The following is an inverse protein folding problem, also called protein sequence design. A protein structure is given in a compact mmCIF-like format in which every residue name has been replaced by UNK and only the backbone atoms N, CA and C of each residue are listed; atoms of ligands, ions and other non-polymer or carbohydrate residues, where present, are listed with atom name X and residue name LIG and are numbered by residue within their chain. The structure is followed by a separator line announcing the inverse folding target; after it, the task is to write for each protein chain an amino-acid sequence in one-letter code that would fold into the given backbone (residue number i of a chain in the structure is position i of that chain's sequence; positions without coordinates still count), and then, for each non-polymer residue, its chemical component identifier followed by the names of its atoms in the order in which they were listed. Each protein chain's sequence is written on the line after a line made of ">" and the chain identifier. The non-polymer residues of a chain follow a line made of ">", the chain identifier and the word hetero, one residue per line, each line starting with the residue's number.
data_IF_080070213342
#
_entry.id   IF_080070213342
#
_cell.length_a   1.000
_cell.length_b   1.000
_cell.length_c   1.000
_cell.angle_alpha   90.00
_cell.angle_beta   90.00
_cell.angle_gamma   90.00
#
_symmetry.space_group_name_H-M   'P 1'
#
loop_
_entity.id
_entity.type
_entity.pdbx_description
1 polymer ?
#
# COMPACT_ATOMS: atom_id res chain seq x y z
N UNK A 1 -3.06 -11.23 10.33
CA UNK A 1 -3.14 -10.70 8.50
C UNK A 1 -2.22 -10.01 8.51
N UNK A 2 -1.62 -9.95 7.40
CA UNK A 2 -0.39 -8.95 6.87
C UNK A 2 -1.09 -7.91 5.85
N UNK A 3 -0.85 -6.62 6.10
CA UNK A 3 -1.59 -5.26 5.25
C UNK A 3 -0.17 -5.05 4.74
N UNK A 4 -0.61 -4.47 3.30
CA UNK A 4 0.13 -4.11 2.11
C UNK A 4 0.01 -2.96 1.42
N UNK A 5 0.42 -1.91 1.67
CA UNK A 5 -0.49 -0.56 0.72
C UNK A 5 1.04 -0.75 -0.59
N UNK A 6 0.29 -0.34 -1.54
CA UNK A 6 1.49 -0.16 -3.30
C UNK A 6 1.49 -1.83 -3.48
N UNK A 7 0.54 -2.84 -3.30
CA UNK A 7 0.27 -3.91 -3.28
C UNK A 7 0.50 -4.95 -4.40
N UNK A 8 0.44 -3.89 -5.19
CA UNK A 8 0.53 -4.16 -6.87
C UNK A 8 2.02 -3.58 -7.68
N UNK A 9 2.34 -3.10 -6.98
CA UNK A 9 3.82 -2.14 -7.49
C UNK A 9 5.04 -3.62 -7.73
N UNK A 10 6.37 -3.22 -7.71
CA UNK A 10 7.24 -3.95 -7.71
C UNK A 10 7.67 -4.66 -6.48
N UNK A 11 7.53 -4.37 -5.32
CA UNK A 11 7.90 -4.76 -3.95
C UNK A 11 7.02 -5.43 -3.02
N UNK A 12 5.15 -4.64 -3.61
CA UNK A 12 4.04 -4.67 -2.66
C UNK A 12 3.92 -6.66 -3.13
N UNK A 13 3.97 -6.31 -4.36
CA UNK A 13 3.51 -7.80 -4.69
C UNK A 13 4.21 -9.03 -4.85
N UNK A 14 5.75 -9.14 -5.06
CA UNK A 14 6.96 -10.11 -3.93
C UNK A 14 6.23 -9.91 -2.49
N UNK A 15 6.33 -8.78 -1.75
CA UNK A 15 5.77 -9.11 -0.72
C UNK A 15 4.47 -10.20 -0.38
N UNK A 16 3.16 -9.46 -1.19
CA UNK A 16 1.99 -10.23 -0.88
C UNK A 16 2.41 -11.64 -1.42
N UNK A 17 2.87 -12.00 -2.56
CA UNK A 17 3.11 -13.77 -2.71
C UNK A 17 3.62 -14.03 -1.48
N UNK A 18 5.19 -13.71 -1.07
CA UNK A 18 5.79 -14.23 -0.19
C UNK A 18 4.86 -15.08 1.30
N UNK A 19 4.13 -14.03 1.54
CA UNK A 19 2.98 -13.70 2.38
C UNK A 19 1.65 -15.00 2.22
N UNK A 20 1.41 -15.06 1.13
CA UNK A 20 1.15 -15.86 0.45
C UNK A 20 1.18 -17.51 0.14
N UNK A 21 2.36 -17.60 -0.13
CA UNK A 21 2.86 -18.69 0.19
C UNK A 21 3.22 -19.13 1.65
N UNK A 22 3.13 -18.36 2.20
CA UNK A 22 3.29 -18.81 4.39
C UNK A 22 1.99 -19.22 4.28
N UNK A 23 0.86 -19.26 3.26
CA UNK A 23 -0.66 -19.33 4.11
C UNK A 23 -0.61 -18.03 4.91
N UNK A 24 -0.48 -16.83 5.19
CA UNK A 24 -0.72 -15.75 5.61
C UNK A 24 -1.69 -15.01 4.91
N UNK A 25 -3.21 -14.62 5.94
CA UNK A 25 -4.22 -13.69 4.88
C UNK A 25 -3.18 -12.27 4.66
N UNK A 26 -3.24 -11.97 3.62
CA UNK A 26 -3.12 -10.64 2.98
C UNK A 26 -4.16 -9.80 2.28
N UNK A 27 -3.87 -8.18 3.00
CA UNK A 27 -4.73 -7.15 2.28
C UNK A 27 -3.94 -6.55 2.06
N UNK A 28 -4.30 -6.23 0.74
CA UNK A 28 -3.61 -5.36 -0.13
C UNK A 28 -4.11 -3.86 -0.70
N UNK A 29 -3.71 -2.72 -0.18
CA UNK A 29 -4.12 -1.77 -0.60
C UNK A 29 -3.23 -1.08 -2.00
N UNK A 30 -4.19 -0.83 -2.89
CA UNK A 30 -3.54 0.04 -4.09
C UNK A 30 -4.38 0.71 -5.03
N UNK A 31 -4.26 1.77 -5.72
CA UNK A 31 -5.22 2.27 -6.46
C UNK A 31 -4.55 2.55 -8.36
N UNK A 32 -3.32 1.86 -8.49
CA UNK A 32 -3.01 1.90 -9.58
C UNK A 32 -2.57 3.26 -9.93
N UNK A 33 -1.93 4.28 -9.01
CA UNK A 33 -1.92 5.21 -9.62
C UNK A 33 -0.38 5.34 -10.33
N UNK A 34 0.03 4.40 -11.18
CA UNK A 34 1.15 4.15 -11.88
C UNK A 34 0.97 4.48 -13.05
N UNK A 35 -0.59 3.74 -13.47
CA UNK A 35 -1.10 4.37 -14.62
C UNK A 35 -1.02 5.71 -14.89
N UNK A 36 -1.26 6.92 -13.87
CA UNK A 36 -1.59 8.33 -13.88
C UNK A 36 -0.01 8.38 -14.34
N UNK A 37 0.56 8.14 -13.41
CA UNK A 37 2.41 9.18 -13.46
C UNK A 37 2.86 8.45 -15.07
N UNK A 38 2.57 6.88 -15.25
CA UNK A 38 3.34 6.38 -16.74
C UNK A 38 2.47 5.79 -17.44
N UNK A 39 1.47 6.27 -18.05
CA UNK A 39 0.27 6.10 -18.68
C UNK A 39 -0.56 4.57 -19.12
N UNK A 40 -1.21 3.90 -19.30
CA UNK A 40 -2.19 2.84 -19.28
C UNK A 40 -1.46 1.78 -19.47
N UNK A 41 -0.23 1.44 -20.02
CA UNK A 41 0.76 0.50 -20.22
C UNK A 41 1.52 0.34 -19.28
N UNK A 42 1.52 1.05 -18.40
CA UNK A 42 2.53 1.02 -16.74
C UNK A 42 1.62 0.63 -16.16
N UNK A 43 0.25 -0.10 -16.36
CA UNK A 43 -0.76 -0.54 -15.40
C UNK A 43 -0.49 -1.39 -14.64
N UNK A 44 -0.33 -1.66 -13.52
CA UNK A 44 -0.04 -3.27 -12.49
C UNK A 44 -1.73 -3.92 -12.58
N UNK A 45 -2.76 -3.65 -12.98
CA UNK A 45 -3.85 -4.94 -12.73
C UNK A 45 -3.68 -5.66 -13.01
N UNK A 46 -2.70 -5.93 -14.25
CA UNK A 46 -2.61 -7.68 -14.38
C UNK A 46 -1.90 -8.31 -13.27
N UNK A 47 -1.40 -7.71 -12.45
CA UNK A 47 -0.75 -8.03 -11.09
C UNK A 47 -1.87 -8.16 -9.75
N UNK A 48 -2.83 -7.48 -10.40
CA UNK A 48 -4.01 -7.35 -9.48
C UNK A 48 -4.62 -8.48 -9.36
N UNK A 49 -5.44 -8.74 -10.30
CA UNK A 49 -5.80 -10.06 -10.96
C UNK A 49 -5.13 -11.33 -10.70
N UNK A 50 -3.67 -11.06 -11.09
CA UNK A 50 -2.91 -12.55 -10.47
C UNK A 50 -2.97 -12.92 -8.87
N UNK A 51 -2.88 -12.01 -7.90
CA UNK A 51 -2.71 -11.96 -6.45
C UNK A 51 -4.13 -12.87 -6.35
N UNK A 52 -5.14 -12.17 -6.61
CA UNK A 52 -6.76 -12.74 -6.96
C UNK A 52 -7.44 -13.87 -6.81
N UNK A 53 -6.12 -14.14 -7.33
CA UNK A 53 -6.70 -15.78 -7.77
C UNK A 53 -5.95 -16.72 -6.38
N UNK A 54 -5.78 -16.09 -5.20
CA UNK A 54 -5.27 -16.84 -4.27
C UNK A 54 -6.55 -16.33 -3.24
N UNK A 55 -6.84 -16.68 -2.71
CA UNK A 55 -8.73 -16.99 -1.40
C UNK A 55 -7.79 -16.14 -0.16
N UNK A 56 -6.45 -16.10 0.13
CA UNK A 56 -6.08 -15.28 1.20
C UNK A 56 -6.06 -13.69 1.24
N UNK A 57 -5.77 -13.80 -0.30
CA UNK A 57 -5.56 -12.18 -0.58
C UNK A 57 -6.84 -11.43 -0.68
N UNK A 58 -7.11 -9.58 -0.06
CA UNK A 58 -8.08 -9.07 -0.36
C UNK A 58 -7.49 -7.98 -0.64
N UNK A 59 -8.21 -7.21 -1.94
CA UNK A 59 -7.63 -5.78 -2.37
C UNK A 59 -8.61 -4.88 -2.17
N UNK A 60 -8.35 -4.04 -1.56
CA UNK A 60 -9.00 -2.88 -1.41
C UNK A 60 -8.17 -1.50 -2.86
N UNK A 61 -9.20 -1.37 -3.44
CA UNK A 61 -8.40 0.03 -4.11
C UNK A 61 -9.07 1.21 -3.46
N UNK A 62 -8.31 1.72 -2.85
CA UNK A 62 -7.79 2.81 -1.99
C UNK A 62 -6.25 3.61 -2.24
N UNK A 63 -6.76 5.35 -2.29
CA UNK A 63 -5.70 5.80 -1.76
C UNK A 63 -5.05 5.89 -0.76
N UNK A 64 -3.97 6.30 -0.50
CA UNK A 64 -3.52 6.43 0.83
C UNK A 64 -3.73 7.75 1.63
N UNK A 65 -3.74 8.41 0.69
CA UNK A 65 -4.29 10.11 0.84
C UNK A 65 -5.76 10.22 1.54
N UNK A 66 -6.70 9.13 1.25
CA UNK A 66 -7.76 9.11 1.83
C UNK A 66 -8.33 8.84 3.08
N UNK A 67 -8.31 9.52 4.01
CA UNK A 67 -7.92 9.25 4.96
C UNK A 67 -9.44 8.39 5.96
N UNK A 68 -9.95 8.90 5.75
CA UNK A 68 -11.56 8.36 5.65
C UNK A 68 -11.44 6.67 5.25
N UNK A 69 -11.05 6.40 4.06
CA UNK A 69 -11.18 4.99 3.52
C UNK A 69 -10.45 3.91 4.51
N UNK A 70 -9.16 4.92 4.28
CA UNK A 70 -7.72 4.25 5.82
C UNK A 70 -8.20 4.03 7.04
N UNK A 71 -9.20 4.60 7.59
CA UNK A 71 -9.66 4.58 8.81
C UNK A 71 -10.61 3.24 8.96
N UNK A 72 -11.56 3.31 8.12
CA UNK A 72 -12.59 2.64 7.81
C UNK A 72 -12.20 1.13 7.69
N UNK A 73 -11.01 0.84 6.98
CA UNK A 73 -9.99 -0.27 6.76
C UNK A 73 -9.59 -1.01 8.10
N UNK A 74 -8.87 0.38 8.78
CA UNK A 74 -8.13 -0.13 9.80
C UNK A 74 -8.92 -0.43 10.96
N UNK A 75 -10.55 0.17 11.30
CA UNK A 75 -11.74 0.00 12.23
C UNK A 75 -12.16 -1.30 11.96
N UNK A 76 -12.38 -2.33 10.69
CA UNK A 76 -12.48 -3.40 10.01
C UNK A 76 -11.80 -4.02 10.75
N UNK A 77 -10.36 -4.37 10.73
CA UNK A 77 -9.64 -5.06 11.05
C UNK A 77 -9.01 -5.31 12.20
N UNK A 78 -8.24 -3.71 12.92
CA UNK A 78 -8.03 -3.87 14.03
C UNK A 78 -6.63 -4.74 14.39
N UNK A 79 -6.79 -5.12 15.40
CA UNK A 79 -5.99 -6.34 16.08
C UNK A 79 -5.44 -7.39 15.10
N UNK A 80 -6.53 -7.70 14.52
CA UNK A 80 -5.65 -8.74 13.11
C UNK A 80 -4.80 -8.79 12.18
N UNK A 81 -4.49 -7.59 12.14
CA UNK A 81 -3.41 -6.95 11.53
C UNK A 81 -2.15 -7.05 12.59
N UNK A 82 -1.36 -7.68 12.45
CA UNK A 82 -0.22 -8.03 12.89
C UNK A 82 0.99 -7.42 12.15
N UNK A 83 1.20 -7.45 10.91
CA UNK A 83 2.18 -6.47 10.50
C UNK A 83 1.43 -5.29 9.06
N UNK A 84 2.09 -4.49 8.98
CA UNK A 84 2.16 -3.33 8.05
C UNK A 84 3.10 -3.04 6.78
N UNK A 85 3.13 -3.61 6.00
CA UNK A 85 4.54 -3.37 5.28
C UNK A 85 4.38 -2.30 4.06
N UNK A 86 4.57 -0.81 3.80
CA UNK A 86 4.21 -0.20 3.48
C UNK A 86 5.31 0.31 2.38
N UNK A 87 4.49 0.22 0.83
CA UNK A 87 5.42 0.07 -0.14
C UNK A 87 4.74 1.03 -1.18
N UNK A 88 3.40 1.72 -1.38
CA UNK A 88 2.67 2.77 -1.41
C UNK A 88 3.83 4.30 -2.01
N UNK A 89 4.21 4.39 -2.99
CA UNK A 89 5.07 5.81 -2.63
C UNK A 89 4.67 6.05 -4.27
N UNK A 90 5.06 7.61 -4.62
CA UNK A 90 5.44 8.51 -5.96
C UNK A 90 6.73 8.55 -5.73
N UNK A 91 7.10 7.41 -6.82
CA UNK A 91 8.92 7.19 -7.32
C UNK A 91 9.46 7.85 -8.23
N UNK A 92 8.81 8.60 -8.99
CA UNK A 92 9.56 9.46 -10.07
C UNK A 92 9.90 10.71 -9.64
N UNK A 93 10.92 11.49 -9.78
CA UNK A 93 11.49 12.46 -9.10
C UNK A 93 11.07 13.25 -10.35
N UNK A 94 10.89 13.16 -11.73
CA UNK A 94 10.15 14.04 -12.91
C UNK A 94 8.52 14.38 -12.78
N UNK A 95 8.05 13.33 -12.00
CA UNK A 95 6.59 14.02 -11.07
C UNK A 95 6.58 14.45 -10.21
N UNK A 96 7.88 14.60 -9.69
CA UNK A 96 7.89 15.51 -8.12
C UNK A 96 8.43 16.53 -8.09
N UNK A 97 9.07 16.59 -9.72
CA UNK A 97 9.25 18.57 -9.87
C UNK A 97 7.81 18.91 -10.54
N UNK A 98 6.93 18.26 -11.53
CA UNK A 98 6.04 18.77 -11.97
C UNK A 98 4.82 18.59 -10.90
N UNK A 99 4.47 17.95 -9.94
CA UNK A 99 3.44 17.80 -9.06
C UNK A 99 4.07 17.40 -7.80
N UNK A 100 4.79 18.77 -7.07
CA UNK A 100 5.33 18.39 -5.72
C UNK A 100 4.35 18.65 -4.80
N UNK A 101 3.30 18.73 -4.52
CA UNK A 101 2.25 18.61 -3.54
C UNK A 101 1.57 17.16 -3.88
N UNK A 102 1.38 16.64 -5.38
CA UNK A 102 0.97 15.30 -5.23
C UNK A 102 2.12 14.63 -4.77
N UNK A 103 3.32 14.98 -4.63
CA UNK A 103 4.39 13.64 -4.14
C UNK A 103 4.33 13.95 -2.59
N UNK A 104 4.31 15.59 -2.21
CA UNK A 104 4.29 15.37 -0.55
C UNK A 104 3.12 14.77 -0.54
N UNK A 105 1.92 14.79 -0.65
CA UNK A 105 0.49 14.22 -0.33
C UNK A 105 0.67 12.59 -0.64
N UNK A 106 0.99 11.73 -1.33
CA UNK A 106 1.74 10.69 -1.74
C UNK A 106 2.73 10.31 -0.28
N UNK A 107 3.91 10.67 -0.44
CA UNK A 107 4.67 9.98 0.17
C UNK A 107 4.93 10.30 2.16
N UNK A 108 4.18 11.90 2.02
CA UNK A 108 4.24 12.34 3.47
C UNK A 108 2.81 11.83 3.87
N UNK A 109 2.22 12.98 3.25
CA UNK A 109 0.44 12.52 4.02
C UNK A 109 -0.10 11.16 4.03
N UNK A 110 0.01 10.78 3.07
CA UNK A 110 -0.15 9.36 2.97
C UNK A 110 0.46 8.04 4.21
N UNK A 111 1.80 8.34 4.40
CA UNK A 111 2.36 7.77 5.19
C UNK A 111 1.83 8.18 6.68
N UNK A 112 1.69 9.33 6.81
CA UNK A 112 0.85 9.98 8.09
C UNK A 112 -0.19 9.41 8.43
N UNK A 113 -1.40 9.14 7.51
CA UNK A 113 -2.62 8.36 7.67
C UNK A 113 -2.28 7.21 8.05
N UNK A 114 -1.11 6.29 7.77
CA UNK A 114 -1.51 4.78 7.66
C UNK A 114 -0.71 4.81 9.45
N UNK A 115 0.20 5.78 9.77
CA UNK A 115 0.50 5.49 10.99
C UNK A 115 -0.09 6.06 12.17
N UNK A 116 -1.14 7.09 11.93
CA UNK A 116 -1.84 7.56 12.96
C UNK A 116 -2.85 6.04 13.22
N UNK A 117 -3.77 5.14 11.69
CA UNK A 117 -4.48 4.51 12.07
C UNK A 117 -3.68 3.22 12.80
N UNK A 118 -2.52 3.01 12.27
CA UNK A 118 -1.64 1.78 13.07
C UNK A 118 -1.79 2.10 14.46
N UNK A 119 -1.28 3.61 15.21
CA UNK A 119 -0.90 3.39 16.22
C UNK A 119 -2.70 3.22 17.05
N UNK A 120 -3.58 3.93 16.69
CA UNK A 120 -4.68 3.48 16.87
C UNK A 120 -5.64 2.53 17.06
N UNK A 121 -5.40 1.62 16.09
CA UNK A 121 -6.19 0.29 15.61
C UNK A 121 -5.22 -0.95 15.74
N UNK A 122 -4.02 -0.55 16.01
CA UNK A 122 -3.29 -1.90 15.60
C UNK A 122 -1.72 -1.92 16.21
N UNK A 123 -1.88 -1.48 17.59
CA UNK A 123 -0.49 -0.91 18.22
C UNK A 123 1.09 -1.76 18.34
N UNK A 124 -0.02 -2.81 17.99
CA UNK A 124 1.26 -4.41 18.89
C UNK A 124 1.36 -4.56 17.58
N UNK A 125 1.02 -4.20 16.14
CA UNK A 125 1.53 -4.55 15.23
C UNK A 125 3.01 -4.17 14.37
N UNK A 126 3.61 -4.88 13.69
CA UNK A 126 4.89 -4.47 13.77
C UNK A 126 4.78 -3.24 11.60
N UNK A 127 5.30 -2.26 11.65
CA UNK A 127 5.12 -1.27 10.56
C UNK A 127 6.45 -1.49 10.02
N UNK A 128 6.53 -1.73 9.39
CA UNK A 128 7.80 -1.62 8.22
C UNK A 128 7.67 -0.92 7.17
N UNK A 129 8.45 0.10 6.79
CA UNK A 129 8.35 1.23 5.85
C UNK A 129 9.67 1.05 4.86
N UNK A 130 9.30 0.89 3.71
CA UNK A 130 10.45 0.94 2.55
C UNK A 130 10.71 2.25 2.22
N UNK A 131 11.94 2.75 2.44
CA UNK A 131 12.83 3.67 2.21
C UNK A 131 13.48 3.76 0.64
N UNK A 132 14.52 4.80 0.44
CA UNK A 132 14.93 4.67 -0.60
C UNK A 132 16.82 4.97 -0.44
N UNK A 133 17.67 4.81 -0.44
CA UNK A 133 19.16 5.25 -0.51
C UNK A 133 19.46 7.15 -1.74
N UNK A 134 18.05 7.27 -1.92
CA UNK A 134 18.26 8.61 -2.22
C UNK A 134 18.03 9.16 -1.61
N UNK A 135 18.44 10.08 -0.72
CA UNK A 135 17.44 11.01 0.29
C UNK A 135 18.73 12.26 0.44
#
# INVERSE_FOLDING_TARGET
>A
MILITGSTGLIGSSTAEFFLNKNYKVIGIDNDLRSYFFGKNASNKWKEKRLKKNSLYRHYKIDIRDEKKIQKLFKKFKQRIKAIIHTAAQPSHDWAAKEPLTDFHVNATGTLNLLENFRKYCPDASFVFTSTNKV
#
